data_IF_340123176913
#
_entry.id   IF_340123176913
#
_cell.length_a   1.000
_cell.length_b   1.000
_cell.length_c   1.000
_cell.angle_alpha   90.00
_cell.angle_beta   90.00
_cell.angle_gamma   90.00
#
_symmetry.space_group_name_H-M   'P 1'
#
loop_
_entity.id
_entity.type
_entity.pdbx_description
1 polymer ?
#
# COMPACT_ATOMS: atom_id res chain seq x y z
N UNK A 1 12.37 -11.34 -0.79
CA UNK A 1 11.46 -12.15 -1.81
C UNK A 1 10.79 -11.34 -2.83
N UNK A 2 10.73 -11.04 -4.23
CA UNK A 2 9.66 -10.05 -4.90
C UNK A 2 8.33 -11.05 -4.58
N UNK A 3 8.03 -12.50 -4.40
CA UNK A 3 7.07 -13.56 -4.53
C UNK A 3 6.24 -12.56 -3.16
N UNK A 4 7.46 -12.37 -2.00
CA UNK A 4 6.77 -11.82 -0.56
C UNK A 4 6.00 -10.39 -0.82
N UNK A 5 6.30 -9.47 -1.55
CA UNK A 5 5.43 -8.29 -1.97
C UNK A 5 4.69 -8.64 -2.74
N UNK A 6 4.90 -9.46 -4.06
CA UNK A 6 3.61 -9.73 -4.70
C UNK A 6 2.09 -10.47 -3.54
N UNK A 7 2.85 -11.09 -2.75
CA UNK A 7 1.62 -11.80 -2.09
C UNK A 7 0.92 -10.82 -1.04
N UNK A 8 1.92 -9.95 -0.61
CA UNK A 8 1.30 -8.26 -0.12
C UNK A 8 0.19 -7.66 -0.41
N UNK A 9 1.15 -7.35 -1.77
CA UNK A 9 0.22 -6.34 -2.81
C UNK A 9 -1.40 -7.27 -3.71
N UNK A 10 -1.10 -8.51 -3.42
CA UNK A 10 -2.35 -8.99 -3.52
C UNK A 10 -3.55 -8.83 -2.39
N UNK A 11 -2.91 -9.10 -1.05
CA UNK A 11 -3.68 -8.95 -0.17
C UNK A 11 -4.06 -7.81 0.60
N UNK A 12 -3.21 -6.62 -0.18
CA UNK A 12 -3.64 -5.39 -0.04
C UNK A 12 -4.80 -4.87 -0.98
N UNK A 13 -5.08 -5.21 -2.32
CA UNK A 13 -5.94 -4.96 -3.32
C UNK A 13 -7.33 -5.56 -2.69
N UNK A 14 -7.43 -6.69 -1.36
CA UNK A 14 -8.72 -7.43 -0.84
C UNK A 14 -8.91 -6.36 0.54
N UNK A 15 -7.45 -6.17 0.62
CA UNK A 15 -8.07 -5.46 2.14
C UNK A 15 -6.95 -4.06 2.89
N UNK A 16 -6.95 -3.28 2.54
CA UNK A 16 -5.76 -2.24 3.26
C UNK A 16 -6.15 -1.78 4.50
N UNK A 17 -6.83 -2.28 5.21
CA UNK A 17 -6.05 -1.97 6.73
C UNK A 17 -6.87 -2.97 7.81
N UNK A 18 -5.78 -4.26 7.65
CA UNK A 18 -5.95 -5.32 8.14
C UNK A 18 -5.65 -5.25 9.62
N UNK A 19 -6.68 -5.84 10.29
CA UNK A 19 -6.69 -5.70 11.82
C UNK A 19 -5.46 -6.61 12.43
N UNK A 20 -5.10 -6.73 13.79
CA UNK A 20 -3.93 -6.94 14.27
C UNK A 20 -4.11 -9.07 14.10
N UNK A 21 -5.35 -9.50 14.06
CA UNK A 21 -5.50 -10.98 14.15
C UNK A 21 -4.89 -11.44 12.50
N UNK A 22 -5.57 -10.52 11.06
CA UNK A 22 -4.95 -10.61 10.17
C UNK A 22 -3.57 -10.61 9.85
N UNK A 23 -3.19 -9.35 10.60
CA UNK A 23 -1.85 -9.07 10.13
C UNK A 23 -0.45 -10.43 11.04
N UNK A 24 -1.03 -11.22 11.69
CA UNK A 24 -0.76 -12.42 12.02
C UNK A 24 -0.37 -12.97 11.39
N UNK A 25 -1.74 -13.63 10.27
CA UNK A 25 -1.60 -14.40 9.96
C UNK A 25 -1.14 -14.20 8.53
N UNK A 26 -0.95 -12.87 7.96
CA UNK A 26 -0.31 -12.63 6.79
C UNK A 26 0.98 -12.72 7.20
N UNK A 27 1.47 -12.27 8.63
CA UNK A 27 3.11 -12.65 8.83
C UNK A 27 3.08 -13.97 8.58
N UNK A 28 2.59 -14.93 9.13
CA UNK A 28 2.80 -16.48 8.68
C UNK A 28 2.82 -16.86 7.44
N UNK A 29 2.11 -16.37 6.70
CA UNK A 29 1.77 -17.22 5.07
C UNK A 29 3.32 -16.36 4.36
N UNK A 30 3.63 -15.28 4.89
CA UNK A 30 4.68 -14.44 3.84
C UNK A 30 6.04 -14.58 5.11
N UNK A 31 5.71 -15.66 5.85
CA UNK A 31 7.40 -15.57 6.53
C UNK A 31 8.23 -14.25 7.34
N UNK A 32 7.17 -13.43 7.74
CA UNK A 32 8.11 -12.18 8.34
C UNK A 32 7.03 -11.88 9.68
N UNK A 33 7.47 -10.84 10.18
CA UNK A 33 7.25 -10.56 11.85
C UNK A 33 5.73 -9.48 11.46
N UNK A 34 4.74 -9.56 12.26
CA UNK A 34 3.95 -8.60 11.72
C UNK A 34 3.76 -7.06 11.96
N UNK A 35 5.07 -6.26 12.50
CA UNK A 35 5.59 -5.71 12.54
C UNK A 35 6.21 -5.11 11.21
N UNK A 36 6.53 -6.18 10.30
CA UNK A 36 7.02 -6.05 9.11
C UNK A 36 6.10 -5.57 7.96
N UNK A 37 4.74 -6.35 8.36
CA UNK A 37 3.51 -6.47 7.61
C UNK A 37 2.70 -4.47 8.24
N UNK A 38 2.75 -4.29 9.32
CA UNK A 38 2.32 -2.81 9.73
C UNK A 38 3.28 -1.72 8.86
N UNK A 39 4.51 -1.89 9.23
CA UNK A 39 5.21 -1.10 8.24
C UNK A 39 5.35 -1.02 6.70
N UNK A 40 4.84 -2.14 6.11
CA UNK A 40 4.84 -2.18 4.76
C UNK A 40 3.70 -1.74 4.23
N UNK A 41 2.18 -2.09 5.58
CA UNK A 41 0.43 -1.12 4.88
C UNK A 41 0.71 -0.20 4.84
N UNK A 42 1.32 0.73 6.19
CA UNK A 42 1.47 1.88 6.25
C UNK A 42 2.52 2.78 5.09
N UNK A 43 3.70 1.99 4.41
CA UNK A 43 4.14 2.92 3.23
C UNK A 43 3.42 2.70 2.17
N UNK A 44 2.51 1.28 1.73
CA UNK A 44 2.12 1.17 0.74
C UNK A 44 0.39 2.28 1.01
N UNK A 45 0.17 2.44 1.39
CA UNK A 45 -1.35 3.24 2.09
C UNK A 45 -0.65 4.81 1.61
N UNK A 46 0.19 5.08 2.55
CA UNK A 46 1.28 6.15 1.88
C UNK A 46 1.31 6.65 0.31
N UNK A 47 1.87 5.28 -0.40
CA UNK A 47 1.97 5.70 -1.77
C UNK A 47 0.75 5.65 -2.24
N UNK A 48 -0.19 5.03 -1.70
CA UNK A 48 -1.94 5.05 -2.78
C UNK A 48 -2.12 6.34 -2.54
N UNK A 49 -1.88 6.84 -1.27
CA UNK A 49 -2.75 8.27 -1.36
C UNK A 49 -1.89 9.30 -1.87
N UNK A 50 -0.99 9.01 -1.97
CA UNK A 50 0.14 9.74 -2.91
C UNK A 50 -0.50 9.96 -4.46
N UNK A 51 -0.17 8.63 -5.17
CA UNK A 51 -0.94 8.36 -6.48
C UNK A 51 -2.23 8.72 -6.77
N UNK A 52 -3.40 9.09 -5.78
CA UNK A 52 -4.25 9.97 -6.14
C UNK A 52 -4.21 11.27 -5.87
N UNK A 53 -3.13 11.92 -5.60
CA UNK A 53 -2.68 13.56 -5.49
C UNK A 53 -1.86 13.25 -6.91
N UNK A 54 -1.53 12.84 -7.53
CA UNK A 54 -0.36 12.66 -8.42
C UNK A 54 -1.44 12.67 -10.17
N UNK A 55 -2.50 12.09 -9.37
CA UNK A 55 -3.56 11.79 -10.72
C UNK A 55 -4.72 12.55 -10.62
N UNK A 56 -4.61 13.73 -9.67
CA UNK A 56 -5.33 14.99 -10.41
C UNK A 56 -4.82 15.51 -10.51
N UNK A 57 -3.38 15.51 -10.53
CA UNK A 57 -2.76 16.91 -11.14
C UNK A 57 -2.18 16.51 -12.47
N UNK A 58 -2.92 15.11 -13.48
CA UNK A 58 -2.75 14.99 -14.45
C UNK A 58 -3.56 15.98 -15.69
N UNK A 59 -4.77 16.03 -14.94
CA UNK A 59 -5.82 16.85 -16.21
C UNK A 59 -6.57 18.14 -15.72
N UNK A 60 -5.79 18.86 -15.32
CA UNK A 60 -5.77 19.98 -14.83
C UNK A 60 -5.12 21.03 -15.68
N UNK A 61 -5.52 21.40 -16.85
CA UNK A 61 -5.47 22.46 -17.39
C UNK A 61 -5.49 23.61 -17.14
N UNK A 62 -4.59 24.42 -16.59
CA UNK A 62 -4.86 25.98 -16.08
C UNK A 62 -3.51 26.61 -16.62
N UNK A 63 -3.49 27.20 -17.89
CA UNK A 63 -2.76 28.38 -18.08
C UNK A 63 -2.27 29.52 -16.86
N UNK A 64 -1.37 30.03 -16.45
CA UNK A 64 -1.69 31.08 -15.55
C UNK A 64 -0.65 31.61 -16.11
N UNK A 65 -0.70 32.79 -17.09
CA UNK A 65 0.38 33.79 -17.38
C UNK A 65 1.15 34.43 -15.80
N UNK A 66 2.35 34.19 -17.08
CA UNK A 66 3.29 35.95 -16.49
C UNK A 66 4.04 35.76 -17.93
#
# INVERSE_FOLDING_TARGET
SLEQLEELEKMFQEDHYPDSEKRREIAAVVGVTPQRILVWFQNRRAKWRKSEKLNVKGNSSYPTSS
#
